data_IF_714739847538
#
_entry.id   IF_714739847538
#
_cell.length_a   1.000
_cell.length_b   1.000
_cell.length_c   1.000
_cell.angle_alpha   90.00
_cell.angle_beta   90.00
_cell.angle_gamma   90.00
#
_symmetry.space_group_name_H-M   'P 1'
#
loop_
_entity.id
_entity.type
_entity.pdbx_description
1 polymer ?
#
# COMPACT_ATOMS: atom_id res chain seq x y z
N UNK A 1 -3.98 6.55 5.85
CA UNK A 1 -4.55 7.31 5.96
C UNK A 1 -3.39 8.40 6.64
N UNK A 2 -2.99 9.82 6.08
CA UNK A 2 -1.81 10.27 6.02
C UNK A 2 -2.19 11.56 7.23
N UNK A 3 -1.68 11.60 8.06
CA UNK A 3 -1.29 12.84 9.22
C UNK A 3 -0.68 13.40 8.44
N UNK A 4 -0.96 14.82 8.27
CA UNK A 4 -0.12 16.14 7.56
C UNK A 4 0.30 17.17 8.53
N UNK A 5 2.00 16.55 9.34
CA UNK A 5 2.43 17.53 10.61
C UNK A 5 3.03 18.72 9.58
N UNK A 6 2.08 20.09 9.88
CA UNK A 6 2.76 21.08 9.09
C UNK A 6 2.54 22.25 10.18
N UNK A 7 3.66 23.04 10.64
CA UNK A 7 3.86 24.24 10.49
C UNK A 7 5.33 24.53 10.41
N UNK A 8 5.99 25.40 9.64
CA UNK A 8 7.61 26.02 10.09
C UNK A 8 8.79 25.13 9.87
N UNK A 9 9.33 25.80 8.73
CA UNK A 9 10.70 25.10 8.01
C UNK A 9 11.35 23.75 7.79
N UNK A 10 9.85 22.97 7.28
CA UNK A 10 9.82 22.01 6.47
C UNK A 10 8.44 21.20 6.43
N UNK A 11 8.09 21.14 5.62
CA UNK A 11 6.97 20.37 5.49
C UNK A 11 7.11 18.48 5.59
N UNK A 12 6.88 17.93 6.58
CA UNK A 12 6.99 16.24 7.14
C UNK A 12 5.54 15.81 7.06
N UNK A 13 5.58 14.69 6.51
CA UNK A 13 4.24 13.98 6.65
C UNK A 13 4.35 12.80 7.57
N UNK A 14 3.60 12.71 8.48
CA UNK A 14 3.74 11.51 9.49
C UNK A 14 2.65 10.46 9.02
N UNK A 15 3.12 9.58 8.55
CA UNK A 15 1.97 8.19 8.27
C UNK A 15 1.88 7.31 9.32
N UNK A 16 0.27 7.47 9.81
CA UNK A 16 0.04 6.78 10.74
C UNK A 16 -1.07 5.81 10.30
N UNK A 17 -1.27 4.42 10.69
CA UNK A 17 -2.15 3.37 10.14
C UNK A 17 -3.10 3.20 11.72
N UNK A 18 -4.32 3.99 11.92
CA UNK A 18 -5.20 3.54 13.07
C UNK A 18 -5.45 1.76 12.78
N UNK A 19 -6.01 1.80 14.21
CA UNK A 19 -6.33 0.00 14.37
C UNK A 19 -7.61 -0.55 14.15
N UNK A 20 -7.91 -1.71 13.73
CA UNK A 20 -9.17 -1.97 13.36
C UNK A 20 -10.11 -2.41 14.28
N UNK A 21 -11.18 -2.11 15.19
CA UNK A 21 -11.79 -1.85 15.70
C UNK A 21 -12.86 -3.31 15.88
N UNK A 22 -12.75 -4.31 16.91
CA UNK A 22 -13.94 -5.31 17.04
C UNK A 22 -14.18 -5.39 18.57
N UNK A 23 -15.49 -5.67 18.55
CA UNK A 23 -15.94 -5.19 19.96
C UNK A 23 -15.22 -5.68 21.08
N UNK A 24 -14.71 -7.27 20.97
CA UNK A 24 -14.13 -8.38 21.72
C UNK A 24 -12.92 -8.11 22.19
N UNK A 25 -12.08 -6.52 21.50
CA UNK A 25 -11.08 -6.49 21.38
C UNK A 25 -10.59 -4.80 21.48
N UNK A 26 -11.81 -4.35 22.65
CA UNK A 26 -11.87 -2.43 22.23
C UNK A 26 -10.86 -2.05 23.00
N UNK A 27 -10.58 -2.29 24.30
CA UNK A 27 -9.44 -2.12 24.91
C UNK A 27 -8.17 -2.14 24.28
N UNK A 28 -7.74 -3.25 23.30
CA UNK A 28 -6.63 -3.37 22.69
C UNK A 28 -6.94 -2.09 21.32
N UNK A 29 -7.65 -2.14 20.89
CA UNK A 29 -8.42 -0.73 19.62
C UNK A 29 -7.94 0.52 20.43
N UNK A 30 -8.31 0.48 21.45
CA UNK A 30 -8.31 2.18 21.98
C UNK A 30 -6.82 2.17 22.43
N UNK A 31 -6.37 1.50 23.23
CA UNK A 31 -4.33 1.65 23.31
C UNK A 31 -3.38 1.64 22.21
N UNK A 32 -4.11 1.01 21.20
CA UNK A 32 -3.52 1.13 20.08
C UNK A 32 -3.44 2.55 19.19
N UNK A 33 -5.03 3.33 19.53
CA UNK A 33 -5.53 3.98 18.71
C UNK A 33 -4.94 5.33 18.93
N UNK A 34 -4.73 5.20 20.91
CA UNK A 34 -3.99 5.96 21.55
C UNK A 34 -2.56 6.19 21.64
N UNK A 35 -1.44 5.21 21.41
CA UNK A 35 -0.38 4.67 20.75
C UNK A 35 -0.16 5.32 19.62
N UNK A 36 -0.81 5.64 18.59
CA UNK A 36 -0.87 5.78 17.31
C UNK A 36 -0.39 7.45 17.29
N UNK A 37 -1.75 8.48 18.37
CA UNK A 37 -1.52 9.76 18.13
C UNK A 37 -0.29 9.66 19.22
N UNK A 38 0.19 9.10 20.44
CA UNK A 38 1.60 9.84 20.82
C UNK A 38 1.96 9.75 20.42
N UNK A 39 2.41 8.24 19.20
CA UNK A 39 4.09 8.28 18.26
C UNK A 39 3.43 9.40 17.34
N UNK A 40 3.03 10.01 16.96
CA UNK A 40 2.87 11.45 15.99
C UNK A 40 3.26 12.24 16.79
N UNK A 41 2.62 12.77 17.99
CA UNK A 41 3.16 13.79 19.17
C UNK A 41 4.91 13.42 19.27
N UNK A 42 5.64 12.27 19.30
CA UNK A 42 6.85 12.12 19.88
C UNK A 42 7.80 12.49 18.52
N UNK A 43 7.34 11.81 17.91
CA UNK A 43 7.96 12.33 16.43
C UNK A 43 7.97 13.81 16.03
N UNK A 44 7.04 14.65 16.47
CA UNK A 44 7.26 16.23 16.06
C UNK A 44 8.24 16.63 17.25
N UNK A 45 8.33 16.59 18.10
CA UNK A 45 9.15 16.74 19.51
C UNK A 45 10.53 16.01 18.62
N UNK A 46 10.74 15.20 18.31
CA UNK A 46 12.04 14.57 17.88
C UNK A 46 12.78 14.80 16.90
N UNK A 47 11.63 15.66 15.86
CA UNK A 47 12.28 15.75 14.43
C UNK A 47 12.22 18.30 14.72
N UNK A 48 12.24 18.96 16.22
CA UNK A 48 12.15 19.55 16.52
C UNK A 48 11.00 20.69 15.93
N UNK A 49 9.90 20.04 15.76
CA UNK A 49 8.67 21.07 15.31
C UNK A 49 7.89 21.30 16.26
N UNK A 50 6.84 22.34 16.36
CA UNK A 50 6.55 22.59 17.21
C UNK A 50 4.86 22.87 17.04
N UNK A 51 4.70 22.35 16.13
CA UNK A 51 2.79 22.46 15.52
C UNK A 51 2.67 21.13 14.65
N UNK A 52 1.24 20.32 15.12
CA UNK A 52 1.22 19.46 14.26
C UNK A 52 -0.51 19.62 13.94
N UNK A 53 -0.86 19.11 12.67
CA UNK A 53 -2.28 18.85 12.50
C UNK A 53 -2.53 17.53 11.99
N UNK A 54 -3.50 17.24 12.78
CA UNK A 54 -4.41 15.67 12.87
C UNK A 54 -4.82 15.51 12.84
N UNK A 55 -5.20 14.43 11.23
CA UNK A 55 -7.01 13.73 11.41
C UNK A 55 -7.46 13.21 12.48
N UNK A 56 -8.82 12.55 11.56
CA UNK A 56 -8.93 11.52 12.63
C UNK A 56 -8.27 10.26 12.16
N UNK A 57 -7.81 9.89 13.28
CA UNK A 57 -6.72 8.20 13.14
C UNK A 57 -7.59 7.16 12.94
N UNK A 58 -9.30 6.88 13.33
CA UNK A 58 -9.68 5.93 13.35
C UNK A 58 -11.01 6.54 11.86
N UNK A 59 -11.27 5.24 11.26
CA UNK A 59 -12.11 5.32 10.52
C UNK A 59 -13.60 4.54 10.13
N UNK A 60 -14.54 4.85 10.09
CA UNK A 60 -15.56 4.11 9.74
C UNK A 60 -15.65 2.44 9.24
N UNK A 61 -14.51 2.77 7.60
CA UNK A 61 -13.92 1.61 6.82
C UNK A 61 -13.31 0.23 8.45
N UNK A 62 -12.97 1.04 9.53
CA UNK A 62 -11.96 0.06 10.55
C UNK A 62 -13.60 -0.45 11.34
N UNK A 63 -14.51 0.16 11.85
CA UNK A 63 -15.59 -0.39 12.36
C UNK A 63 -15.49 0.40 13.62
N UNK A 64 -14.28 1.18 13.19
CA UNK A 64 -14.37 2.06 15.02
C UNK A 64 -15.27 3.20 15.35
N UNK A 65 -15.91 2.96 16.59
CA UNK A 65 -17.00 3.78 17.19
C UNK A 65 -16.49 5.29 17.03
N UNK A 66 -16.96 6.24 16.54
CA UNK A 66 -16.62 7.52 15.88
C UNK A 66 -16.19 8.33 17.57
N UNK A 67 -17.34 8.46 18.16
CA UNK A 67 -17.31 9.00 19.27
C UNK A 67 -16.56 8.57 20.65
N UNK A 68 -16.46 7.67 21.13
CA UNK A 68 -15.18 6.58 21.91
C UNK A 68 -13.66 7.11 21.37
N UNK A 69 -13.50 6.97 19.92
CA UNK A 69 -12.31 6.95 19.17
C UNK A 69 -11.80 8.47 19.18
N UNK A 70 -12.76 9.46 19.54
CA UNK A 70 -12.95 11.14 19.78
C UNK A 70 -12.29 11.52 21.02
N UNK A 71 -13.00 10.55 22.06
CA UNK A 71 -12.39 10.22 23.17
C UNK A 71 -11.25 9.63 23.24
N UNK A 72 -10.63 8.98 22.80
CA UNK A 72 -9.08 8.39 23.36
C UNK A 72 -8.38 9.45 22.48
N UNK A 73 -8.59 9.79 21.24
CA UNK A 73 -7.62 11.03 20.62
C UNK A 73 -7.46 12.46 21.55
N UNK A 74 -8.50 12.94 21.81
CA UNK A 74 -8.18 14.56 22.47
C UNK A 74 -7.95 13.57 23.43
N UNK A 75 -7.85 12.74 25.00
CA UNK A 75 -7.38 12.38 26.13
C UNK A 75 -6.05 12.22 26.08
N UNK A 76 -5.69 11.21 24.90
CA UNK A 76 -4.33 11.38 24.50
C UNK A 76 -3.29 12.55 24.49
N UNK A 77 -3.83 13.74 23.65
CA UNK A 77 -3.17 14.71 23.02
C UNK A 77 -3.28 15.69 24.20
N UNK A 78 -4.59 15.50 25.33
CA UNK A 78 -4.34 16.22 26.83
C UNK A 78 -3.30 16.08 27.77
N UNK A 79 -3.02 14.76 27.87
CA UNK A 79 -2.16 14.12 28.80
C UNK A 79 -0.70 14.54 27.82
N UNK A 80 -0.08 14.11 27.13
CA UNK A 80 0.37 15.08 25.93
C UNK A 80 1.23 15.98 26.61
N UNK A 81 0.13 16.57 25.86
CA UNK A 81 0.70 18.28 26.49
C UNK A 81 1.12 18.56 27.71
N UNK A 82 -0.17 18.11 28.74
CA UNK A 82 0.67 18.44 29.98
C UNK A 82 1.67 17.83 30.52
N UNK A 83 2.55 16.57 30.15
CA UNK A 83 3.77 16.49 30.00
C UNK A 83 4.92 17.48 29.24
N UNK A 84 4.65 17.65 28.09
CA UNK A 84 5.33 18.56 27.50
C UNK A 84 5.16 19.92 26.81
N UNK A 85 4.52 20.38 27.99
CA UNK A 85 3.82 21.81 27.67
C UNK A 85 4.62 23.11 27.37
N UNK A 86 6.33 23.01 26.94
CA UNK A 86 6.93 23.86 26.89
C UNK A 86 7.53 23.72 24.97
N UNK A 87 7.13 22.34 24.78
CA UNK A 87 7.90 21.77 23.69
C UNK A 87 6.98 21.87 22.07
N UNK A 88 5.75 22.29 22.42
CA UNK A 88 4.43 22.10 21.49
C UNK A 88 3.62 23.36 21.87
N UNK A 89 3.24 23.65 20.40
CA UNK A 89 2.57 25.70 20.30
C UNK A 89 1.36 25.32 20.04
N UNK A 90 1.07 24.52 18.95
CA UNK A 90 -0.71 24.39 18.45
C UNK A 90 -0.41 22.61 18.24
N UNK A 91 -1.51 22.22 18.35
CA UNK A 91 -2.16 20.79 17.82
C UNK A 91 -3.87 21.19 17.05
N UNK A 92 -3.74 21.23 16.14
CA UNK A 92 -5.33 21.02 14.85
C UNK A 92 -5.76 20.02 14.61
N UNK A 93 -6.76 19.92 15.07
CA UNK A 93 -7.57 18.36 14.68
C UNK A 93 -8.32 19.09 12.96
N UNK A 94 -8.32 17.91 12.26
CA UNK A 94 -8.52 18.41 10.59
C UNK A 94 -9.61 17.06 10.80
N UNK A 95 -11.01 17.40 10.76
CA UNK A 95 -12.19 16.33 10.50
C UNK A 95 -12.52 16.60 8.81
N UNK A 96 -12.73 15.35 8.48
CA UNK A 96 -13.31 15.39 6.77
C UNK A 96 -14.75 15.35 6.91
N UNK A 97 -15.46 15.05 8.05
CA UNK A 97 -16.60 14.81 7.86
C UNK A 97 -17.52 15.41 8.78
N UNK A 98 -19.15 16.38 8.87
CA UNK A 98 -19.39 17.29 9.80
C UNK A 98 -19.98 16.33 11.05
N UNK A 99 -20.20 15.26 10.75
CA UNK A 99 -20.21 14.18 12.01
C UNK A 99 -19.20 14.16 12.86
N UNK A 100 -17.64 14.15 12.54
CA UNK A 100 -16.80 14.04 12.83
C UNK A 100 -16.46 15.60 13.72
N UNK A 101 -16.55 16.44 13.21
CA UNK A 101 -16.42 18.22 13.23
C UNK A 101 -17.41 18.43 14.88
N UNK A 102 -18.66 17.77 14.54
CA UNK A 102 -19.52 18.16 15.52
C UNK A 102 -19.26 17.53 17.02
N UNK A 103 -18.69 16.05 16.47
CA UNK A 103 -18.21 15.25 18.04
C UNK A 103 -16.92 16.42 18.29
N UNK A 104 -16.20 16.44 18.00
CA UNK A 104 -14.74 17.18 18.28
C UNK A 104 -15.54 18.43 18.84
N UNK A 105 -16.03 19.65 18.01
CA UNK A 105 -16.66 21.03 18.86
C UNK A 105 -17.05 20.46 20.35
N UNK A 106 -17.78 19.07 20.42
CA UNK A 106 -18.49 19.23 21.61
C UNK A 106 -17.71 18.43 22.68
N UNK A 107 -16.58 17.53 22.40
CA UNK A 107 -15.93 16.90 22.93
C UNK A 107 -14.46 17.80 23.87
N UNK A 108 -14.21 18.59 22.58
CA UNK A 108 -12.96 19.56 22.97
C UNK A 108 -13.34 20.46 24.11
N UNK A 109 -14.47 21.26 24.28
CA UNK A 109 -15.04 21.38 25.29
C UNK A 109 -14.56 20.73 26.61
N UNK A 110 -15.03 19.92 26.59
CA UNK A 110 -14.48 19.15 27.73
C UNK A 110 -13.28 18.67 28.51
N UNK A 111 -12.61 18.47 27.41
CA UNK A 111 -10.97 18.13 27.76
C UNK A 111 -9.99 19.53 27.52
N UNK A 112 -10.44 20.23 27.31
CA UNK A 112 -9.57 21.72 27.09
C UNK A 112 -11.06 22.89 27.69
N UNK A 113 -11.03 22.41 28.77
CA UNK A 113 -11.79 24.02 29.18
C UNK A 113 -11.71 25.12 29.40
N UNK A 114 -12.33 26.29 29.26
CA UNK A 114 -11.55 27.73 28.70
C UNK A 114 -11.89 28.65 30.07
N UNK A 115 -13.07 28.29 30.89
CA UNK A 115 -13.90 28.85 32.09
C UNK A 115 -13.81 27.58 32.57
N UNK A 116 -14.24 28.30 34.28
CA UNK A 116 -14.58 27.79 35.39
C UNK A 116 -15.93 26.92 34.98
N UNK A 117 -16.83 27.30 34.71
CA UNK A 117 -18.20 26.57 34.10
C UNK A 117 -17.70 25.57 33.32
N UNK A 118 -17.53 25.58 32.24
CA UNK A 118 -16.95 24.48 31.14
C UNK A 118 -16.35 23.56 32.08
N UNK A 119 -15.36 23.58 33.24
CA UNK A 119 -14.60 22.75 34.13
C UNK A 119 -15.67 21.72 34.81
N UNK A 120 -16.41 22.62 35.27
CA UNK A 120 -17.81 22.21 36.22
C UNK A 120 -18.44 21.34 35.23
N UNK A 121 -19.29 21.40 34.37
CA UNK A 121 -19.45 20.91 33.12
C UNK A 121 -18.85 19.30 32.93
N UNK A 122 -17.31 19.58 32.79
CA UNK A 122 -16.29 18.51 32.15
C UNK A 122 -16.61 17.24 33.12
N UNK A 123 -16.14 18.07 34.67
CA UNK A 123 -16.59 16.69 35.79
C UNK A 123 -17.12 15.83 35.88
N UNK A 124 -18.65 16.63 35.79
CA UNK A 124 -19.61 15.67 35.32
C UNK A 124 -20.22 14.63 34.17
N UNK A 125 -19.63 15.27 32.95
CA UNK A 125 -19.77 14.20 31.42
C UNK A 125 -18.65 13.68 31.03
N UNK A 126 -17.40 13.78 31.89
CA UNK A 126 -15.92 12.99 31.06
C UNK A 126 -16.84 11.32 32.10
N UNK A 127 -16.37 10.86 30.94
CA UNK A 127 -16.16 9.09 32.32
C UNK A 127 -15.39 8.52 32.86
N UNK A 128 -15.47 8.22 33.58
CA UNK A 128 -14.72 7.58 35.04
C UNK A 128 -13.34 7.11 34.61
N UNK A 129 -13.40 6.36 33.60
CA UNK A 129 -12.35 5.55 33.00
C UNK A 129 -11.21 6.76 32.36
N UNK A 130 -9.94 7.73 33.20
CA UNK A 130 -9.80 8.48 32.52
C UNK A 130 -8.33 8.23 31.97
N UNK A 131 -8.16 6.87 31.96
CA UNK A 131 -6.69 5.86 31.26
C UNK A 131 -5.72 6.51 32.62
N UNK A 132 -4.06 5.48 32.05
CA UNK A 132 -3.07 6.08 32.84
C UNK A 132 -2.17 7.48 32.51
N UNK A 133 -1.34 7.58 32.99
CA UNK A 133 -0.61 8.93 33.29
C UNK A 133 -0.50 9.19 31.47
N UNK A 134 -0.27 8.30 30.57
CA UNK A 134 -0.49 8.51 29.14
C UNK A 134 -1.26 8.35 28.00
N UNK A 135 -2.74 8.46 28.84
CA UNK A 135 -4.15 8.16 28.58
C UNK A 135 -4.54 7.23 27.91
N UNK A 136 -3.70 5.99 28.15
CA UNK A 136 -4.15 4.29 27.92
C UNK A 136 -5.45 3.98 28.87
N UNK A 137 -6.10 2.68 28.56
CA UNK A 137 -7.00 2.39 29.35
C UNK A 137 -6.17 1.27 30.60
N UNK A 138 -6.56 1.53 31.89
CA UNK A 138 -6.07 1.14 33.30
C UNK A 138 -6.48 -0.39 32.86
N UNK A 139 -5.92 -1.30 32.39
CA UNK A 139 -6.51 -2.93 32.72
C UNK A 139 -5.32 -3.18 33.69
N UNK A 140 -6.00 -3.59 35.06
CA UNK A 140 -5.48 -4.19 36.11
C UNK A 140 -5.05 -5.32 36.09
N UNK A 141 -5.29 -6.65 35.29
CA UNK A 141 -5.68 -7.55 35.18
C UNK A 141 -4.07 -7.89 34.87
N UNK A 142 -3.42 -7.61 33.94
CA UNK A 142 -1.97 -7.45 33.27
C UNK A 142 -0.78 -6.99 34.23
N UNK A 143 -0.83 -7.10 35.39
CA UNK A 143 0.35 -7.01 36.42
C UNK A 143 0.47 -8.09 36.04
N UNK A 144 1.51 -8.84 35.81
CA UNK A 144 2.57 -10.32 36.06
C UNK A 144 2.67 -10.52 37.01
N UNK A 145 2.62 -11.24 38.02
CA UNK A 145 2.52 -11.30 39.28
C UNK A 145 3.50 -13.12 38.76
N UNK A 146 4.92 -12.54 38.50
CA UNK A 146 5.63 -13.66 38.63
C UNK A 146 5.88 -14.14 39.93
N UNK A 147 5.37 -15.31 40.36
CA UNK A 147 5.64 -16.18 41.66
C UNK A 147 6.39 -16.91 40.68
N UNK A 148 7.58 -17.44 41.52
CA UNK A 148 9.08 -17.98 40.84
C UNK A 148 8.85 -19.21 40.95
N UNK A 149 8.78 -20.12 39.85
CA UNK A 149 8.30 -21.75 40.16
C UNK A 149 9.00 -22.67 41.01
N UNK A 150 7.78 -23.71 41.26
CA UNK A 150 8.52 -24.06 42.87
C UNK A 150 9.90 -25.29 42.33
N UNK A 151 10.95 -25.34 42.87
CA UNK A 151 11.43 -26.33 42.36
C UNK A 151 11.86 -27.66 43.44
N UNK A 152 10.73 -28.70 42.39
CA UNK A 152 10.75 -29.77 42.89
C UNK A 152 12.36 -30.86 42.36
N UNK A 153 12.97 -30.84 43.86
CA UNK A 153 14.24 -31.64 43.48
C UNK A 153 13.29 -33.38 44.22
N UNK A 154 12.93 -34.31 42.90
CA UNK A 154 12.87 -35.56 42.85
C UNK A 154 13.07 -36.42 42.22
N UNK A 155 13.53 -38.09 42.28
CA UNK A 155 14.53 -38.50 41.97
C UNK A 155 14.57 -39.06 40.05
N UNK A 156 15.44 -39.24 39.68
CA UNK A 156 15.17 -39.80 38.19
C UNK A 156 14.94 -41.69 37.87
N UNK A 157 13.61 -41.71 37.82
CA UNK A 157 13.80 -43.53 37.59
C UNK A 157 14.45 -43.72 35.96
N UNK A 158 15.40 -45.21 36.41
CA UNK A 158 15.84 -45.42 35.23
C UNK A 158 15.16 -46.63 34.46
N UNK A 159 14.78 -46.32 33.08
CA UNK A 159 14.09 -47.13 32.13
C UNK A 159 15.22 -48.72 31.92
N UNK A 160 14.30 -49.80 31.81
CA UNK A 160 15.07 -51.20 31.72
C UNK A 160 14.02 -51.56 30.24
N UNK A 161 15.20 -52.41 29.64
CA UNK A 161 14.39 -52.58 28.60
C UNK A 161 13.60 -54.12 28.69
N UNK A 162 12.69 -54.15 27.56
CA UNK A 162 11.88 -55.55 27.64
C UNK A 162 11.98 -55.62 25.81
N UNK A 163 12.20 -56.60 25.73
CA UNK A 163 12.27 -57.29 24.44
C UNK A 163 11.33 -58.57 23.90
N UNK A 164 10.83 -58.15 22.36
CA UNK A 164 10.79 -59.20 21.36
C UNK A 164 9.45 -59.03 21.13
N UNK A 165 9.12 -60.13 19.94
CA UNK A 165 9.91 -60.29 18.79
C UNK A 165 9.67 -59.80 17.00
N UNK A 166 10.69 -59.94 16.50
CA UNK A 166 10.80 -59.82 15.07
C UNK A 166 10.10 -60.91 14.11
N UNK A 167 9.52 -60.44 13.04
CA UNK A 167 9.43 -61.34 11.90
C UNK A 167 10.32 -60.78 10.91
N UNK A 168 11.54 -61.25 10.54
CA UNK A 168 12.38 -61.15 9.39
C UNK A 168 11.70 -61.06 8.05
N UNK A 169 12.03 -60.31 6.73
CA UNK A 169 11.72 -60.43 5.71
C UNK A 169 12.84 -59.68 5.36
N UNK A 170 13.59 -59.76 4.65
CA UNK A 170 14.88 -59.05 4.50
C UNK A 170 15.34 -57.98 3.45
N UNK A 171 16.21 -57.34 3.40
CA UNK A 171 17.03 -56.44 2.49
C UNK A 171 16.53 -56.93 1.36
N UNK A 172 16.13 -55.71 0.51
CA UNK A 172 16.74 -54.71 -0.55
C UNK A 172 17.05 -53.18 -0.44
N UNK A 173 17.65 -52.70 -0.15
CA UNK A 173 18.36 -51.32 -0.63
C UNK A 173 17.95 -51.08 -1.81
N UNK A 174 17.50 -50.41 -2.09
CA UNK A 174 16.58 -49.51 -3.24
C UNK A 174 17.08 -48.47 -3.24
N UNK A 175 17.76 -47.81 -3.80
CA UNK A 175 18.31 -46.35 -4.02
C UNK A 175 16.90 -45.93 -4.39
N UNK A 176 16.56 -45.15 -3.72
CA UNK A 176 15.02 -44.24 -4.10
C UNK A 176 15.74 -43.08 -5.11
N UNK A 177 15.99 -42.96 -6.12
CA UNK A 177 16.78 -41.95 -7.03
C UNK A 177 15.17 -42.00 -8.10
N UNK A 178 14.23 -42.78 -8.15
CA UNK A 178 13.03 -42.74 -9.13
C UNK A 178 11.96 -42.32 -8.52
N UNK A 179 11.79 -42.18 -7.37
CA UNK A 179 10.66 -41.47 -6.81
C UNK A 179 10.84 -39.71 -6.64
N UNK A 180 12.37 -38.71 -6.57
CA UNK A 180 11.49 -37.98 -6.86
C UNK A 180 11.26 -36.95 -8.26
N UNK A 181 11.19 -37.89 -9.00
CA UNK A 181 10.63 -37.62 -10.48
C UNK A 181 8.81 -37.44 -10.12
N UNK A 182 8.00 -37.80 -9.50
CA UNK A 182 7.02 -37.64 -9.00
C UNK A 182 6.25 -36.65 -7.93
N UNK A 183 6.92 -36.50 -7.25
CA UNK A 183 6.75 -35.57 -5.95
C UNK A 183 6.09 -34.04 -6.08
N UNK A 184 4.82 -33.95 -6.30
CA UNK A 184 4.53 -32.60 -6.64
C UNK A 184 5.14 -31.31 -5.39
N UNK A 185 5.81 -30.12 -6.32
CA UNK A 185 6.58 -29.22 -5.51
C UNK A 185 5.21 -28.49 -4.13
N UNK A 186 4.03 -28.63 -4.56
CA UNK A 186 2.80 -28.86 -3.54
C UNK A 186 3.11 -29.24 -2.22
N UNK A 187 3.08 -30.37 -2.73
CA UNK A 187 3.18 -31.56 -1.53
C UNK A 187 4.50 -31.55 -1.03
N UNK A 188 5.37 -31.20 -1.13
CA UNK A 188 6.79 -30.85 -0.27
C UNK A 188 6.52 -29.66 0.34
N UNK A 189 5.99 -28.77 -0.34
CA UNK A 189 5.94 -27.45 0.54
C UNK A 189 4.66 -27.84 2.08
N UNK A 190 4.30 -29.01 1.84
CA UNK A 190 2.99 -29.30 3.13
C UNK A 190 4.03 -29.67 4.18
N UNK A 191 5.14 -30.58 4.24
CA UNK A 191 6.03 -31.69 5.11
C UNK A 191 6.63 -30.44 6.27
N UNK A 192 6.90 -29.41 5.81
CA UNK A 192 7.93 -28.65 6.21
C UNK A 192 6.97 -27.70 7.24
N UNK A 193 7.67 -27.94 8.61
CA UNK A 193 7.27 -27.19 9.79
C UNK A 193 6.07 -25.91 10.03
N UNK A 194 5.09 -26.03 10.01
CA UNK A 194 4.90 -24.66 10.23
C UNK A 194 5.49 -23.30 11.08
N UNK A 195 6.29 -23.88 11.93
CA UNK A 195 6.98 -22.82 12.73
C UNK A 195 8.71 -22.67 12.17
N UNK A 196 8.81 -23.20 11.20
CA UNK A 196 10.37 -23.07 10.72
C UNK A 196 9.73 -22.22 9.67
N UNK A 197 8.59 -22.44 8.91
CA UNK A 197 7.97 -22.09 7.93
C UNK A 197 7.72 -20.30 8.51
N UNK A 198 7.53 -19.87 9.15
CA UNK A 198 7.88 -18.77 10.17
C UNK A 198 9.00 -18.09 10.80
N UNK A 199 9.96 -19.10 10.79
CA UNK A 199 10.97 -18.93 11.29
C UNK A 199 11.71 -18.06 9.82
N UNK A 200 12.15 -18.69 8.96
CA UNK A 200 12.59 -18.81 7.46
C UNK A 200 11.89 -17.49 6.89
N UNK A 201 10.59 -17.49 7.36
CA UNK A 201 9.71 -15.74 6.67
C UNK A 201 10.22 -14.82 7.42
N UNK A 202 10.32 -14.85 9.07
CA UNK A 202 10.95 -13.92 9.72
C UNK A 202 12.66 -13.29 9.58
N UNK A 203 12.91 -14.32 9.17
CA UNK A 203 14.47 -14.10 9.05
C UNK A 203 14.65 -13.68 7.88
N UNK A 204 13.84 -13.59 6.81
CA UNK A 204 14.23 -13.21 5.33
C UNK A 204 13.52 -11.71 5.48
N UNK A 205 12.40 -11.34 6.24
CA UNK A 205 11.83 -9.81 6.52
C UNK A 205 12.94 -9.10 7.35
N UNK A 206 13.65 -9.95 8.35
CA UNK A 206 14.53 -9.16 8.75
C UNK A 206 15.59 -8.79 8.42
N UNK A 207 15.93 -9.72 6.84
CA UNK A 207 17.50 -9.57 6.40
C UNK A 207 16.94 -8.27 4.91
N UNK A 208 15.78 -8.59 4.57
CA UNK A 208 15.20 -7.77 3.29
C UNK A 208 15.65 -6.12 4.44
N UNK A 209 14.94 -6.01 5.52
CA UNK A 209 14.71 -4.55 6.39
C UNK A 209 16.19 -4.19 6.46
N UNK A 210 17.16 -5.04 6.58
CA UNK A 210 18.81 -3.94 6.36
C UNK A 210 19.40 -3.71 5.33
N UNK A 211 18.97 -4.03 4.20
CA UNK A 211 19.55 -3.31 2.78
C UNK A 211 18.42 -2.70 2.56
N UNK A 212 16.81 -2.41 3.24
CA UNK A 212 16.25 -1.39 2.64
C UNK A 212 16.35 -0.09 3.12
N UNK A 213 17.42 0.51 4.45
CA UNK A 213 17.56 1.35 5.03
C UNK A 213 18.33 2.36 4.03
N UNK A 214 19.24 1.83 3.36
CA UNK A 214 19.63 2.63 2.52
C UNK A 214 19.06 3.22 1.62
N UNK A 215 17.83 3.30 0.87
CA UNK A 215 17.12 3.22 -0.21
C UNK A 215 16.28 4.43 0.04
N UNK A 216 15.90 4.03 1.59
CA UNK A 216 15.01 5.24 2.35
C UNK A 216 16.21 6.36 2.10
N UNK A 217 17.38 6.45 2.59
CA UNK A 217 18.22 7.86 2.92
C UNK A 217 18.52 8.36 1.30
N UNK A 218 18.05 7.61 0.38
CA UNK A 218 18.13 8.30 -0.92
C UNK A 218 16.82 8.91 -1.76
N UNK A 219 15.83 9.04 -0.95
CA UNK A 219 14.64 9.20 -1.23
C UNK A 219 14.13 8.69 -2.10
N UNK A 220 14.11 7.31 -2.30
CA UNK A 220 13.05 6.33 -3.59
C UNK A 220 12.00 5.97 -2.66
N UNK A 221 11.46 6.59 -1.45
CA UNK A 221 10.68 5.63 -0.43
C UNK A 221 10.60 4.39 0.00
N UNK A 222 9.26 3.66 0.46
CA UNK A 222 9.23 2.23 0.59
C UNK A 222 9.25 0.93 -0.64
N UNK A 223 10.51 0.99 -0.99
CA UNK A 223 10.86 -0.04 -2.14
C UNK A 223 9.98 -1.53 -2.10
N UNK A 224 9.24 -1.52 -1.88
CA UNK A 224 7.85 -2.69 -1.74
C UNK A 224 8.72 -4.01 -1.20
N UNK A 225 7.96 -5.07 -0.62
CA UNK A 225 8.40 -6.02 0.51
C UNK A 225 9.19 -7.34 -0.25
N UNK A 226 9.60 -8.10 0.19
CA UNK A 226 10.86 -8.85 -0.70
C UNK A 226 10.34 -9.61 -1.88
N UNK A 227 11.54 -9.51 -2.55
CA UNK A 227 11.17 -10.47 -3.80
C UNK A 227 10.76 -11.76 -3.14
N UNK A 228 9.11 -12.20 -4.25
CA UNK A 228 8.84 -13.51 -3.83
C UNK A 228 9.22 -14.36 -4.88
N UNK A 229 9.09 -15.44 -4.75
CA UNK A 229 9.62 -16.90 -5.34
C UNK A 229 8.12 -16.87 -6.31
N UNK A 230 8.41 -17.94 -7.69
CA UNK A 230 7.27 -17.38 -8.73
C UNK A 230 5.84 -18.43 -8.16
N UNK A 231 6.07 -19.24 -6.90
CA UNK A 231 4.95 -19.87 -6.26
C UNK A 231 3.98 -18.34 -5.32
N UNK A 232 5.14 -17.53 -4.54
CA UNK A 232 4.32 -16.64 -3.84
C UNK A 232 3.67 -15.45 -4.92
N UNK A 233 3.89 -14.86 -6.12
CA UNK A 233 3.70 -14.30 -6.90
C UNK A 233 2.38 -15.10 -8.06
N UNK A 234 2.49 -16.17 -7.85
CA UNK A 234 1.25 -16.58 -7.79
C UNK A 234 -0.17 -16.62 -7.52
N UNK A 235 0.21 -16.94 -5.95
CA UNK A 235 -0.54 -17.51 -4.58
C UNK A 235 -1.23 -15.71 -4.65
N UNK A 236 -0.44 -14.71 -4.77
CA UNK A 236 -0.23 -13.52 -4.64
C UNK A 236 -1.26 -12.73 -5.86
N UNK A 237 -1.37 -13.00 -7.05
CA UNK A 237 -2.23 -12.78 -8.31
C UNK A 237 -3.24 -13.35 -8.30
N UNK A 238 -3.60 -14.57 -7.87
CA UNK A 238 -4.53 -15.59 -7.52
C UNK A 238 -5.63 -14.95 -6.88
N UNK A 239 -5.05 -14.82 -5.37
CA UNK A 239 -6.20 -13.91 -4.32
C UNK A 239 -5.90 -12.29 -4.61
N UNK A 240 -5.61 -11.66 -5.41
CA UNK A 240 -6.25 -10.32 -6.04
C UNK A 240 -7.45 -10.26 -6.88
N UNK A 241 -7.06 -11.58 -7.90
CA UNK A 241 -7.89 -11.93 -9.08
C UNK A 241 -9.01 -12.28 -8.72
N UNK A 242 -9.62 -13.20 -7.30
CA UNK A 242 -10.33 -13.77 -6.49
C UNK A 242 -11.39 -12.72 -5.78
N UNK A 243 -10.28 -11.58 -5.20
CA UNK A 243 -10.97 -10.33 -4.80
C UNK A 243 -11.33 -9.68 -6.00
N UNK A 244 -10.76 -9.26 -7.18
CA UNK A 244 -11.51 -8.58 -8.45
C UNK A 244 -12.20 -8.60 -8.99
N UNK A 245 -12.75 -10.49 -8.59
CA UNK A 245 -14.08 -10.74 -9.21
C UNK A 245 -15.54 -10.62 -8.50
N UNK A 246 -15.33 -10.62 -7.37
CA UNK A 246 -15.97 -10.00 -6.13
C UNK A 246 -16.50 -8.99 -5.95
N UNK A 247 -15.98 -7.93 -6.18
CA UNK A 247 -16.20 -6.81 -6.07
C UNK A 247 -16.70 -5.75 -7.25
N UNK A 248 -17.51 -4.96 -7.19
CA UNK A 248 -18.07 -4.37 -8.40
C UNK A 248 -17.02 -3.33 -8.04
N UNK A 249 -16.50 -2.80 -9.59
CA UNK A 249 -15.20 -1.60 -10.15
C UNK A 249 -15.95 -0.64 -10.94
N UNK A 250 -17.07 -0.86 -11.16
CA UNK A 250 -17.45 0.12 -11.85
C UNK A 250 -17.14 1.78 -12.04
N UNK A 251 -17.62 2.14 -10.68
CA UNK A 251 -16.40 3.71 -10.49
C UNK A 251 -15.45 3.51 -10.89
N UNK A 252 -14.61 2.48 -10.90
CA UNK A 252 -13.02 2.90 -11.10
C UNK A 252 -13.33 2.90 -12.82
N UNK A 253 -13.57 2.03 -13.47
CA UNK A 253 -13.66 1.96 -14.77
C UNK A 253 -14.27 3.25 -15.52
N UNK A 254 -15.51 3.82 -15.03
CA UNK A 254 -15.56 5.13 -15.32
C UNK A 254 -14.39 6.16 -15.49
N UNK A 255 -13.43 5.99 -14.10
CA UNK A 255 -12.36 6.97 -14.32
C UNK A 255 -11.76 6.93 -15.82
N UNK A 256 -11.67 6.20 -16.72
CA UNK A 256 -10.80 6.16 -17.65
C UNK A 256 -8.87 5.71 -17.44
N UNK A 257 -8.47 5.24 -16.33
CA UNK A 257 -7.16 5.30 -16.28
C UNK A 257 -6.44 4.01 -17.09
N UNK A 258 -7.03 2.83 -16.73
CA UNK A 258 -6.67 1.62 -17.60
C UNK A 258 -8.06 1.64 -18.62
N UNK A 259 -7.64 1.42 -19.50
CA UNK A 259 -9.10 0.75 -20.52
C UNK A 259 -8.44 -0.19 -21.27
N UNK A 260 -9.22 -1.39 -22.05
CA UNK A 260 -8.56 -1.98 -23.49
C UNK A 260 -8.99 -1.08 -24.63
N UNK A 261 -7.74 -0.88 -25.45
CA UNK A 261 -8.14 -0.74 -26.74
C UNK A 261 -8.56 -1.83 -27.55
N UNK A 262 -8.28 -1.87 -29.16
CA UNK A 262 -8.41 -2.75 -30.12
C UNK A 262 -6.91 -3.45 -30.30
N UNK A 263 -6.32 -3.79 -31.15
CA UNK A 263 -5.34 -4.01 -31.77
C UNK A 263 -4.38 -3.42 -32.26
N UNK A 264 -2.54 -3.90 -31.89
CA UNK A 264 -1.70 -2.88 -32.71
C UNK A 264 -1.46 -3.42 -34.17
N UNK A 265 -0.83 -3.03 -34.75
CA UNK A 265 -0.61 -3.30 -36.45
C UNK A 265 -0.31 -4.81 -36.77
N UNK A 266 0.45 -5.56 -35.48
CA UNK A 266 0.44 -7.11 -35.50
C UNK A 266 -0.19 -7.68 -35.11
N UNK A 267 -1.79 -7.12 -34.80
CA UNK A 267 -2.97 -7.76 -34.40
C UNK A 267 -3.25 -7.92 -32.74
N UNK A 268 -2.05 -7.89 -31.39
CA UNK A 268 -1.84 -7.85 -30.50
C UNK A 268 -2.69 -6.92 -29.80
N UNK A 269 -3.69 -7.42 -29.10
CA UNK A 269 -4.51 -6.51 -27.75
C UNK A 269 -3.71 -5.29 -27.14
N UNK A 270 -4.19 -4.34 -26.91
CA UNK A 270 -3.26 -3.28 -26.45
C UNK A 270 -4.72 -2.63 -25.22
N UNK A 271 -3.73 -2.17 -24.18
CA UNK A 271 -3.91 -2.07 -23.07
C UNK A 271 -3.54 -0.39 -22.57
N UNK A 272 -4.52 0.29 -22.57
CA UNK A 272 -4.52 1.80 -22.56
C UNK A 272 -3.95 2.34 -20.91
N UNK A 273 -3.27 3.03 -20.59
CA UNK A 273 -3.04 3.99 -19.34
C UNK A 273 -3.08 5.26 -19.52
N UNK A 274 -3.82 6.26 -19.49
CA UNK A 274 -4.25 7.53 -18.91
C UNK A 274 -3.17 7.95 -17.82
N UNK A 275 -2.42 8.41 -17.50
CA UNK A 275 -1.53 9.16 -16.63
C UNK A 275 -2.22 10.43 -15.92
N UNK A 276 -3.07 11.18 -16.94
CA UNK A 276 -3.16 12.57 -16.09
C UNK A 276 -4.97 12.04 -15.22
N UNK A 277 -5.04 10.79 -15.89
CA UNK A 277 -6.80 10.70 -15.09
C UNK A 277 -6.65 10.28 -13.61
N UNK A 278 -5.31 9.09 -13.39
CA UNK A 278 -4.71 8.46 -12.32
C UNK A 278 -4.51 9.40 -11.43
N UNK A 279 -4.27 10.89 -11.66
CA UNK A 279 -4.02 11.53 -10.53
C UNK A 279 -5.20 12.30 -10.19
N UNK A 280 -6.04 12.86 -11.12
CA UNK A 280 -7.25 13.70 -11.23
C UNK A 280 -8.47 12.88 -10.54
N UNK A 281 -8.62 11.53 -10.30
CA UNK A 281 -9.61 10.48 -9.80
C UNK A 281 -9.02 9.07 -9.41
N UNK A 282 -8.01 8.86 -8.55
CA UNK A 282 -7.71 7.54 -7.84
C UNK A 282 -7.32 8.09 -6.56
N UNK A 283 -8.76 8.03 -5.57
CA UNK A 283 -8.61 8.07 -4.34
C UNK A 283 -8.57 6.94 -3.57
N UNK A 284 -8.27 5.63 -4.13
CA UNK A 284 -8.75 4.35 -3.48
C UNK A 284 -7.56 3.35 -4.64
N UNK A 285 -6.58 3.35 -3.89
CA UNK A 285 -5.18 2.17 -4.66
C UNK A 285 -5.49 1.07 -4.88
N UNK A 286 -6.29 0.50 -3.71
CA UNK A 286 -6.23 -0.37 -3.78
C UNK A 286 -7.91 -1.43 -4.19
N UNK A 287 -8.85 -0.65 -4.53
CA UNK A 287 -9.82 -1.15 -5.74
C UNK A 287 -9.04 -0.69 -7.29
N UNK A 288 -8.10 0.30 -6.95
CA UNK A 288 -7.52 0.35 -8.49
C UNK A 288 -6.62 -0.72 -8.98
N UNK A 289 -6.20 -1.42 -7.80
CA UNK A 289 -4.68 -2.25 -8.28
C UNK A 289 -5.62 -3.43 -8.52
N UNK A 290 -6.76 -3.96 -7.88
CA UNK A 290 -8.01 -5.09 -8.31
C UNK A 290 -8.86 -4.70 -9.83
N UNK A 291 -8.74 -3.44 -9.96
CA UNK A 291 -9.28 -3.41 -11.28
C UNK A 291 -8.39 -3.17 -12.28
N UNK A 292 -7.07 -3.27 -12.00
CA UNK A 292 -5.38 -3.65 -13.26
C UNK A 292 -5.97 -4.90 -12.95
N UNK A 293 -5.55 -5.76 -11.91
CA UNK A 293 -5.76 -7.08 -12.24
C UNK A 293 -7.06 -7.53 -13.04
N UNK A 294 -8.02 -7.44 -13.15
CA UNK A 294 -9.14 -8.03 -13.40
C UNK A 294 -9.05 -7.37 -15.14
N UNK A 295 -8.42 -6.34 -15.35
CA UNK A 295 -8.36 -5.88 -16.85
C UNK A 295 -7.42 -6.13 -17.26
N UNK A 296 -6.26 -6.45 -16.86
CA UNK A 296 -5.34 -7.25 -17.41
C UNK A 296 -4.86 -9.10 -17.81
N UNK A 297 -6.09 -9.62 -16.53
CA UNK A 297 -6.31 -11.03 -17.14
C UNK A 297 -6.55 -11.69 -18.41
N UNK A 298 -7.62 -10.97 -19.21
CA UNK A 298 -7.85 -11.66 -20.07
C UNK A 298 -6.91 -11.40 -21.70
N UNK A 299 -6.06 -10.29 -21.65
CA UNK A 299 -4.56 -9.92 -22.24
C UNK A 299 -3.50 -10.50 -21.85
N UNK A 300 -3.48 -10.90 -20.90
CA UNK A 300 -2.03 -11.37 -20.56
C UNK A 300 -1.19 -12.99 -20.58
N UNK A 301 -2.48 -13.44 -21.35
CA UNK A 301 -2.53 -15.03 -21.59
C UNK A 301 -1.75 -14.51 -23.37
N UNK A 302 -1.90 -13.77 -23.86
CA UNK A 302 -1.13 -13.94 -25.02
C UNK A 302 -0.31 -12.52 -25.53
N UNK A 303 1.08 -12.17 -26.12
CA UNK A 303 1.55 -11.10 -26.79
C UNK A 303 0.55 -9.71 -26.26
N UNK A 304 0.79 -8.84 -25.69
CA UNK A 304 0.01 -7.77 -25.79
C UNK A 304 1.09 -6.31 -25.86
N UNK A 305 0.21 -5.38 -25.96
CA UNK A 305 1.19 -4.02 -26.18
C UNK A 305 0.45 -2.86 -25.06
N UNK A 306 1.28 -2.32 -24.34
CA UNK A 306 0.48 -1.29 -23.36
C UNK A 306 0.99 0.45 -24.44
N UNK A 307 -0.21 0.96 -24.83
CA UNK A 307 0.11 2.57 -24.77
C UNK A 307 -0.03 3.15 -23.42
N UNK A 308 1.17 4.27 -22.88
CA UNK A 308 0.87 5.06 -21.87
C UNK A 308 1.15 6.46 -22.23
N UNK A 309 0.02 7.21 -21.86
CA UNK A 309 -0.44 8.72 -22.40
C UNK A 309 -0.10 9.85 -21.02
N UNK A 310 1.01 10.21 -20.97
CA UNK A 310 1.94 11.10 -20.21
C UNK A 310 1.52 12.55 -20.34
N UNK A 311 0.19 12.63 -21.11
CA UNK A 311 0.25 14.40 -21.51
C UNK A 311 -0.75 14.29 -20.33
N UNK A 312 -0.41 16.31 -20.05
CA UNK A 312 -0.72 16.71 -18.64
C UNK A 312 -0.43 15.67 -17.07
N UNK A 313 0.48 14.90 -17.75
CA UNK A 313 0.71 14.07 -16.15
C UNK A 313 1.90 15.15 -15.36
N UNK A 314 2.70 15.80 -15.96
CA UNK A 314 4.30 15.82 -15.43
C UNK A 314 3.90 17.01 -14.48
N UNK A 315 2.63 18.18 -14.01
CA UNK A 315 2.68 18.76 -12.43
C UNK A 315 2.25 18.09 -11.40
N UNK A 316 2.24 16.64 -11.45
CA UNK A 316 1.59 15.92 -9.99
C UNK A 316 2.42 15.01 -9.47
N UNK A 317 2.09 14.32 -8.44
CA UNK A 317 3.03 13.74 -7.46
C UNK A 317 2.50 12.41 -8.58
N UNK A 318 3.66 11.46 -8.50
CA UNK A 318 4.01 10.38 -9.46
C UNK A 318 3.62 9.30 -8.18
N UNK A 319 3.17 7.85 -8.66
CA UNK A 319 3.18 7.15 -7.70
C UNK A 319 4.86 6.79 -7.19
N UNK A 320 5.37 6.38 -5.67
CA UNK A 320 6.22 5.89 -5.42
C UNK A 320 6.77 4.50 -6.05
N UNK A 321 7.88 4.77 -6.55
CA UNK A 321 8.71 3.17 -7.10
C UNK A 321 8.28 2.03 -6.37
N UNK A 322 8.26 1.95 -5.05
CA UNK A 322 8.09 0.76 -4.05
C UNK A 322 6.51 0.17 -4.31
N UNK A 323 5.60 1.44 -4.73
CA UNK A 323 4.06 1.04 -5.27
C UNK A 323 4.18 0.40 -6.60
N UNK A 324 4.88 1.04 -7.01
CA UNK A 324 5.16 0.53 -8.69
C UNK A 324 5.57 -0.90 -9.04
N UNK A 325 6.80 -1.57 -7.75
CA UNK A 325 7.54 -2.84 -7.46
C UNK A 325 6.24 -3.98 -7.73
N UNK A 326 5.57 -3.39 -6.44
CA UNK A 326 4.39 -4.48 -5.58
C UNK A 326 3.68 -4.48 -7.01
N UNK A 327 2.80 -3.49 -7.24
CA UNK A 327 2.27 -3.60 -8.42
C UNK A 327 2.72 -4.91 -9.63
N UNK A 328 3.70 -4.52 -9.93
CA UNK A 328 4.09 -6.06 -10.10
C UNK A 328 4.40 -7.27 -10.05
N UNK A 329 4.75 -7.22 -8.78
CA UNK A 329 4.69 -8.27 -8.06
C UNK A 329 3.06 -8.76 -8.49
N UNK A 330 2.01 -8.13 -8.40
CA UNK A 330 0.71 -8.33 -8.16
C UNK A 330 0.49 -8.79 -9.16
N UNK A 331 0.48 -8.41 -10.57
CA UNK A 331 0.60 -8.50 -11.60
C UNK A 331 1.12 -9.99 -11.92
N UNK A 332 2.36 -10.40 -11.15
CA UNK A 332 2.79 -11.55 -11.51
C UNK A 332 3.68 -11.90 -12.77
N UNK A 333 4.85 -12.77 -12.97
CA UNK A 333 5.17 -12.95 -13.87
C UNK A 333 5.40 -13.13 -15.34
N UNK A 334 4.00 -13.83 -15.47
CA UNK A 334 2.95 -14.10 -16.81
C UNK A 334 3.02 -12.90 -17.57
N UNK A 335 2.42 -11.70 -17.01
CA UNK A 335 2.51 -10.11 -17.28
C UNK A 335 4.08 -9.82 -18.13
N UNK A 336 4.99 -9.65 -17.47
CA UNK A 336 6.27 -9.67 -17.98
C UNK A 336 6.54 -10.15 -19.20
N UNK A 337 6.47 -11.51 -19.11
CA UNK A 337 6.72 -12.33 -20.60
C UNK A 337 6.35 -12.07 -21.63
N UNK A 338 4.93 -11.73 -21.43
CA UNK A 338 3.90 -11.45 -22.64
C UNK A 338 4.14 -10.12 -22.97
N UNK A 339 4.47 -9.42 -22.14
CA UNK A 339 4.75 -7.81 -22.51
C UNK A 339 5.07 -8.07 -23.64
N UNK A 340 4.88 -7.38 -25.02
CA UNK A 340 5.90 -6.86 -26.25
C UNK A 340 6.41 -5.65 -26.20
N UNK A 341 6.13 -4.68 -26.14
CA UNK A 341 6.15 -2.94 -25.78
C UNK A 341 5.46 -2.49 -25.01
N UNK A 342 6.10 -1.25 -24.76
CA UNK A 342 5.58 -0.04 -24.01
C UNK A 342 5.81 1.43 -24.24
N UNK A 343 4.35 1.67 -25.38
CA UNK A 343 4.66 2.96 -26.31
C UNK A 343 4.36 4.10 -24.70
N UNK A 344 5.51 5.25 -24.84
CA UNK A 344 4.84 6.31 -24.22
C UNK A 344 4.90 7.04 -24.48
N UNK A 345 3.44 8.09 -25.18
CA UNK A 345 3.12 8.93 -25.39
C UNK A 345 3.65 10.26 -24.61
N UNK A 346 4.10 11.46 -25.41
CA UNK A 346 4.26 12.86 -24.58
C UNK A 346 5.55 12.86 -23.59
N UNK A 347 6.91 11.83 -23.68
CA UNK A 347 7.38 11.92 -22.56
C UNK A 347 8.57 13.25 -21.94
N UNK A 348 8.02 12.97 -21.01
CA UNK A 348 9.11 14.78 -20.14
C UNK A 348 10.16 14.09 -19.43
N UNK A 349 11.00 14.69 -19.60
CA UNK A 349 12.09 14.37 -19.05
C UNK A 349 12.44 13.86 -17.16
N UNK A 350 11.37 14.31 -16.98
CA UNK A 350 11.05 13.25 -15.29
C UNK A 350 10.50 12.36 -15.32
N UNK A 351 9.78 11.86 -16.47
CA UNK A 351 9.02 10.87 -16.59
C UNK A 351 10.50 9.94 -17.48
N UNK A 352 11.33 10.31 -18.08
CA UNK A 352 12.52 9.36 -18.63
C UNK A 352 13.36 8.69 -17.17
N UNK A 353 13.19 10.16 -16.80
CA UNK A 353 14.25 9.46 -15.77
C UNK A 353 13.92 8.35 -14.46
N UNK A 354 12.36 8.60 -13.84
CA UNK A 354 11.78 7.91 -13.73
C UNK A 354 12.03 6.39 -13.85
N UNK A 355 11.53 6.90 -15.19
CA UNK A 355 11.67 5.23 -16.80
C UNK A 355 13.18 4.28 -16.26
N UNK A 356 14.19 5.23 -15.93
CA UNK A 356 15.41 4.78 -15.79
C UNK A 356 15.86 4.52 -14.45
N UNK A 357 15.03 5.32 -13.64
CA UNK A 357 15.59 5.03 -11.91
C UNK A 357 14.83 3.07 -11.74
N UNK A 358 13.88 3.22 -12.53
CA UNK A 358 12.72 1.88 -12.57
C UNK A 358 13.87 0.52 -13.01
N UNK A 359 14.19 1.06 -14.22
CA UNK A 359 15.04 -0.15 -14.77
C UNK A 359 16.47 -0.25 -14.07
N UNK A 360 16.73 0.18 -13.38
CA UNK A 360 18.00 -0.16 -12.48
C UNK A 360 17.33 -0.44 -11.03
N UNK A 361 16.39 -0.29 -10.43
CA UNK A 361 15.89 -1.23 -9.24
C UNK A 361 15.09 -1.93 -9.63
N UNK A 362 14.11 -2.38 -10.65
CA UNK A 362 13.13 -3.10 -10.76
C UNK A 362 13.79 -4.05 -12.33
N UNK A 363 13.11 -5.34 -11.79
CA UNK A 363 13.97 -6.09 -13.21
C UNK A 363 13.69 -6.00 -14.64
N UNK A 364 15.42 -5.60 -14.44
CA UNK A 364 15.38 -5.17 -16.37
C UNK A 364 14.41 -5.46 -17.69
N UNK A 365 13.58 -6.77 -17.36
CA UNK A 365 13.13 -7.38 -18.77
C UNK A 365 12.01 -6.16 -19.30
N UNK A 366 11.03 -5.86 -18.24
CA UNK A 366 9.95 -5.20 -18.69
C UNK A 366 10.32 -3.83 -19.49
N UNK A 367 11.19 -2.80 -18.54
CA UNK A 367 11.42 -1.45 -18.57
C UNK A 367 12.27 -0.92 -20.11
N UNK A 368 13.17 -2.56 -20.90
CA UNK A 368 13.67 -2.43 -21.86
C UNK A 368 12.62 -2.62 -23.50
N UNK A 369 11.42 -3.05 -23.05
CA UNK A 369 10.34 -2.72 -23.89
C UNK A 369 9.78 -1.81 -24.13
N UNK A 370 10.27 -0.64 -23.38
CA UNK A 370 9.86 0.73 -23.50
C UNK A 370 10.31 1.86 -24.77
N UNK A 371 9.17 2.27 -25.88
CA UNK A 371 9.56 2.87 -26.85
C UNK A 371 8.79 4.56 -26.33
N UNK A 372 9.45 5.50 -26.46
CA UNK A 372 9.38 6.98 -26.09
C UNK A 372 8.76 7.61 -27.98
N UNK A 373 7.46 7.97 -27.50
CA UNK A 373 6.60 8.20 -28.55
C UNK A 373 6.74 9.79 -28.44
N UNK A 374 7.25 11.04 -29.37
CA UNK A 374 7.14 12.40 -28.92
C UNK A 374 5.60 13.16 -29.63
N UNK A 375 4.57 12.25 -30.54
CA UNK A 375 4.21 12.66 -31.37
C UNK A 375 2.80 11.60 -31.43
N UNK A 376 1.66 11.91 -31.57
CA UNK A 376 0.41 10.67 -32.07
C UNK A 376 0.57 10.18 -33.45
N UNK A 377 0.93 11.19 -34.14
CA UNK A 377 1.39 10.75 -35.87
C UNK A 377 2.09 9.71 -35.67
N UNK A 378 3.32 9.43 -34.60
CA UNK A 378 4.15 8.05 -34.63
C UNK A 378 3.43 7.31 -33.99
N UNK A 379 2.95 7.54 -32.70
CA UNK A 379 2.14 6.17 -32.20
C UNK A 379 1.26 5.59 -33.19
N UNK A 380 0.59 6.05 -34.40
CA UNK A 380 -0.35 5.55 -35.35
C UNK A 380 0.44 4.66 -35.91
N UNK A 381 1.63 4.77 -36.12
CA UNK A 381 2.10 4.01 -37.00
C UNK A 381 2.29 2.65 -36.26
N UNK A 382 2.26 2.43 -34.89
CA UNK A 382 2.42 1.46 -34.11
C UNK A 382 0.95 0.50 -33.78
N UNK A 383 -0.11 1.61 -33.20
CA UNK A 383 -1.45 1.41 -32.63
C UNK A 383 -2.30 2.00 -34.20
N UNK A 384 -2.91 1.76 -34.73
CA UNK A 384 -3.91 2.31 -35.85
C UNK A 384 -5.01 3.06 -34.93
N UNK A 385 -5.11 4.39 -35.26
CA UNK A 385 -6.16 5.73 -34.30
C UNK A 385 -7.37 4.83 -33.87
N UNK A 386 -8.02 3.98 -35.05
CA UNK A 386 -9.08 3.63 -34.92
C UNK A 386 -9.07 2.38 -33.64
N UNK A 387 -8.13 2.05 -33.49
CA UNK A 387 -8.07 1.10 -31.96
C UNK A 387 -8.35 1.33 -30.60
N UNK A 388 -7.98 2.96 -30.67
CA UNK A 388 -7.49 3.64 -29.66
C UNK A 388 -8.76 5.04 -28.99
N UNK A 389 -9.57 5.25 -28.11
CA UNK A 389 -10.35 5.81 -27.46
C UNK A 389 -9.42 7.36 -27.15
N UNK A 390 -9.02 8.12 -27.40
CA UNK A 390 -7.73 9.10 -27.00
C UNK A 390 -8.75 10.26 -26.45
N UNK A 391 -8.63 10.71 -25.64
CA UNK A 391 -8.94 11.58 -24.32
C UNK A 391 -8.70 12.96 -25.50
N UNK A 392 -9.11 14.43 -25.20
CA UNK A 392 -9.34 15.55 -26.19
C UNK A 392 -8.18 16.06 -25.71
N UNK A 393 -7.67 16.22 -24.03
CA UNK A 393 -6.48 16.81 -23.82
C UNK A 393 -5.30 16.30 -24.01
N UNK A 394 -5.17 15.22 -24.90
CA UNK A 394 -3.63 14.83 -25.03
C UNK A 394 -3.56 15.07 -26.59
N UNK A 395 -4.99 15.12 -27.62
CA UNK A 395 -4.50 16.00 -29.06
C UNK A 395 -4.32 17.53 -28.44
N UNK A 396 -4.89 17.76 -27.68
CA UNK A 396 -3.90 19.73 -27.07
C UNK A 396 -3.09 19.85 -26.91
N UNK A 397 -2.35 18.68 -26.32
CA UNK A 397 -0.90 19.13 -26.00
C UNK A 397 -0.08 18.30 -26.63
N UNK A 398 -0.44 17.38 -27.78
CA UNK A 398 0.20 17.34 -28.56
C UNK A 398 0.17 18.66 -29.49
N UNK A 399 -0.62 19.23 -29.83
CA UNK A 399 -0.94 20.83 -30.77
C UNK A 399 0.26 21.66 -29.39
N UNK A 400 0.10 21.49 -28.78
CA UNK A 400 0.85 22.74 -27.65
C UNK A 400 2.24 22.71 -27.33
N UNK A 401 2.60 21.41 -27.46
CA UNK A 401 4.09 20.75 -27.37
C UNK A 401 4.39 20.61 -29.04
N UNK A 402 3.62 19.87 -29.78
CA UNK A 402 4.38 19.93 -31.25
C UNK A 402 3.93 20.45 -32.45
N UNK A 403 2.93 21.16 -32.26
CA UNK A 403 1.84 21.97 -33.17
C UNK A 403 2.47 22.97 -33.73
N UNK A 404 3.51 23.41 -33.52
CA UNK A 404 4.09 24.73 -34.35
C UNK A 404 4.59 24.67 -35.56
N UNK A 405 5.00 23.65 -36.37
CA UNK A 405 5.09 23.25 -37.28
C UNK A 405 4.93 21.70 -37.48
N UNK A 406 4.10 21.50 -38.72
CA UNK A 406 3.76 20.26 -39.55
C UNK A 406 2.56 19.40 -39.23
N UNK A 407 2.58 18.48 -39.39
CA UNK A 407 0.76 17.56 -39.46
C UNK A 407 0.17 17.51 -38.09
N UNK A 408 -0.89 18.40 -38.21
CA UNK A 408 -1.69 18.07 -37.11
C UNK A 408 -2.55 17.01 -36.77
N UNK A 409 -2.87 16.00 -36.03
CA UNK A 409 -4.50 15.33 -35.77
C UNK A 409 -5.36 15.74 -35.15
N UNK A 410 -6.41 15.80 -36.09
CA UNK A 410 -7.89 16.82 -35.61
C UNK A 410 -8.53 15.13 -34.53
N UNK A 411 -9.13 15.91 -33.73
CA UNK A 411 -9.75 14.59 -32.67
C UNK A 411 -11.18 14.67 -33.36
N UNK A 412 -11.59 15.13 -33.98
CA UNK A 412 -13.13 14.99 -34.34
C UNK A 412 -12.96 14.62 -35.82
N UNK A 413 -11.63 14.59 -36.75
CA UNK A 413 -11.85 14.14 -37.86
C UNK A 413 -10.72 12.92 -37.96
N UNK A 414 -10.90 11.94 -39.15
CA UNK A 414 -9.44 10.90 -39.69
C UNK A 414 -8.71 12.05 -40.35
N UNK A 415 -8.33 13.19 -40.68
CA UNK A 415 -7.55 13.70 -41.74
C UNK A 415 -6.73 14.62 -40.68
N UNK A 416 -5.57 14.48 -41.29
CA UNK A 416 -4.22 15.05 -40.96
C UNK A 416 -3.39 15.76 -41.40
N UNK A 417 -4.43 17.40 -40.75
CA UNK A 417 -4.23 18.76 -41.66
C UNK A 417 -2.17 19.16 -41.80
N UNK A 418 -1.83 19.79 -42.98
CA UNK A 418 -0.67 20.49 -42.51
C UNK A 418 -0.97 21.78 -42.21
N UNK A 419 -0.19 22.40 -40.99
CA UNK A 419 -0.34 23.74 -40.52
C UNK A 419 0.76 24.28 -41.49
N UNK A 420 0.57 25.52 -41.87
CA UNK A 420 1.59 26.14 -42.93
C UNK A 420 2.60 26.54 -41.86
#
# INVERSE_FOLDING_TARGET
>A
MILYALINSGRKVIHTVGPKYAMKYHTAAENALSHCYRSCLELLIENGLQSIAMGCIYTDAKNYPREPAAHVAIRTVRRFLEKQKNNVTAVVFCTTSTIDNDIYKRLLTLYFPRDKHEEEVALLKLPADVGDENGETTIDERKIRIKPLPKKKGPKPSREPVDLPVSDVGVFRRTSSYLDSFLDPAFMSLIKDPDERRLEQWEKTVQAQRGWNFANLLGFGDLGGPTLSAAEEYSLHSRYLSKAKSLNLSEIAEMKIVYRGGVDSEGRPVMVVVGAHFLLRCLDLERFVLYVVKEFEPIIQKPYTIVYSHSAASLQVQPDLGWMKRLQQILGRKHQQNLHAIYILHPTLGLKVTVLALQLLVNNVVWKKVVYVDRLLQLFRYVPREQLTIPDFVFQHDLEVNGGKGLIVDPRTKYVYQRP
#
